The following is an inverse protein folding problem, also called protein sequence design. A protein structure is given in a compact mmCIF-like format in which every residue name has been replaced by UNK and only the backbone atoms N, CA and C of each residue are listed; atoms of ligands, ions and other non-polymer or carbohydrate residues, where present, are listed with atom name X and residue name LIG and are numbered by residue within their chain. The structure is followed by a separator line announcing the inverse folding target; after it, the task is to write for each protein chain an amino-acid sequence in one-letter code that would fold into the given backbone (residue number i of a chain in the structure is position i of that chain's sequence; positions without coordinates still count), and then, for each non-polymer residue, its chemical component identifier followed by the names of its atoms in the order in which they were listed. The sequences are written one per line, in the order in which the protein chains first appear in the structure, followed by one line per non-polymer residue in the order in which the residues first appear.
data_IF_724206128089
#
_entry.id   IF_724206128089
#
_cell.length_a   1.000
_cell.length_b   1.000
_cell.length_c   1.000
_cell.angle_alpha   90.00
_cell.angle_beta   90.00
_cell.angle_gamma   90.00
#
_symmetry.space_group_name_H-M   'P 1'
#
loop_
_entity.id
_entity.type
_entity.pdbx_description
1 polymer ?
#
# COMPACT_ATOMS: atom_id res chain seq x y z
N UNK A 1 16.83 1.58 -9.57
CA UNK A 1 16.19 0.86 -8.67
C UNK A 1 15.38 1.70 -7.97
N UNK A 2 14.00 1.34 -8.26
CA UNK A 2 12.78 2.41 -8.15
C UNK A 2 12.50 2.33 -6.67
N UNK A 3 12.26 3.36 -5.73
CA UNK A 3 12.25 3.83 -4.38
C UNK A 3 10.68 3.14 -3.97
N UNK A 4 10.20 3.04 -4.69
CA UNK A 4 8.34 1.98 -4.33
C UNK A 4 8.73 0.79 -4.50
N UNK A 5 9.65 -0.03 -4.58
CA UNK A 5 9.55 -1.57 -3.96
C UNK A 5 10.49 -1.63 -2.73
N UNK A 6 10.91 -0.80 -1.99
CA UNK A 6 12.06 -0.44 -0.76
C UNK A 6 11.06 -0.68 -0.15
N UNK A 7 9.85 0.51 0.30
CA UNK A 7 9.21 0.80 0.81
C UNK A 7 8.09 -0.82 1.15
N UNK A 8 7.45 -1.08 -0.05
CA UNK A 8 6.79 -2.21 -0.08
C UNK A 8 7.73 -3.72 0.97
N UNK A 9 8.63 -3.67 0.48
CA UNK A 9 9.53 -4.98 1.26
C UNK A 9 9.91 -4.53 2.25
N UNK A 10 9.97 -3.20 3.33
CA UNK A 10 10.13 -2.83 4.93
C UNK A 10 8.64 -3.24 5.36
N UNK A 11 7.34 -2.53 4.78
CA UNK A 11 6.06 -2.86 5.17
C UNK A 11 6.23 -4.36 5.24
N UNK A 12 6.16 -5.60 4.53
CA UNK A 12 6.03 -6.84 4.49
C UNK A 12 6.99 -7.33 5.67
N UNK A 13 8.15 -7.28 5.39
CA UNK A 13 9.22 -7.39 6.92
C UNK A 13 8.62 -7.41 8.00
N UNK A 14 8.35 -6.02 8.03
CA UNK A 14 7.78 -5.98 9.50
C UNK A 14 6.55 -6.28 9.78
N UNK A 15 5.70 -6.62 9.12
CA UNK A 15 4.63 -7.40 9.03
C UNK A 15 5.21 -8.93 9.67
N UNK A 16 5.84 -9.68 9.51
CA UNK A 16 6.56 -10.85 9.30
C UNK A 16 7.17 -10.82 10.99
N UNK A 17 8.19 -9.73 11.28
CA UNK A 17 8.35 -9.30 12.48
C UNK A 17 7.81 -9.40 13.46
N UNK A 18 6.55 -8.37 13.60
CA UNK A 18 6.00 -7.90 14.55
C UNK A 18 4.02 -7.99 14.04
N UNK A 19 3.55 -9.39 15.16
CA UNK A 19 2.56 -9.84 14.53
C UNK A 19 1.70 -8.56 14.95
N UNK A 20 1.57 -7.80 15.86
CA UNK A 20 0.65 -6.52 16.00
C UNK A 20 0.05 -5.98 15.18
N UNK A 21 1.81 -5.38 14.54
CA UNK A 21 1.56 -4.93 13.07
C UNK A 21 0.61 -5.51 12.02
N UNK A 22 1.08 -6.51 12.62
CA UNK A 22 0.09 -7.84 10.99
C UNK A 22 -1.08 -7.17 10.98
N UNK A 23 -1.19 -7.73 11.94
CA UNK A 23 -2.87 -7.75 13.15
C UNK A 23 -3.55 -6.24 12.24
N UNK A 24 -2.93 -5.58 12.72
CA UNK A 24 -3.62 -3.74 13.10
C UNK A 24 -2.90 -3.81 11.04
N UNK A 25 -2.68 -4.07 10.65
CA UNK A 25 -1.99 -3.73 8.79
C UNK A 25 -3.40 -4.44 8.30
N UNK A 26 -3.80 -5.77 8.82
CA UNK A 26 -5.21 -6.29 8.20
C UNK A 26 -6.61 -5.87 8.45
N UNK A 27 -7.04 -5.22 9.91
CA UNK A 27 -7.97 -4.56 10.10
C UNK A 27 -7.56 -3.32 10.08
N UNK A 28 -6.64 -2.30 9.76
CA UNK A 28 -6.72 -0.92 9.56
C UNK A 28 -5.18 -0.71 8.78
N UNK A 29 -5.21 -0.64 7.56
CA UNK A 29 -3.93 -0.37 7.24
C UNK A 29 -3.54 0.97 7.12
N UNK A 30 -4.11 1.81 6.95
CA UNK A 30 -4.15 3.34 7.07
C UNK A 30 -3.39 3.72 8.39
N UNK A 31 -3.95 3.06 9.51
CA UNK A 31 -3.27 3.83 10.84
C UNK A 31 -1.89 2.85 10.99
N UNK A 32 -1.77 1.57 10.74
CA UNK A 32 -0.53 1.06 10.60
C UNK A 32 0.15 1.71 9.86
N UNK A 33 0.24 1.97 8.19
CA UNK A 33 1.31 2.67 8.11
C UNK A 33 1.35 4.26 8.49
N UNK A 34 0.34 4.21 8.94
CA UNK A 34 1.11 6.09 9.74
C UNK A 34 1.21 5.63 11.03
N UNK A 35 1.47 4.86 11.44
CA UNK A 35 2.54 4.85 12.80
C UNK A 35 3.69 4.12 12.97
N UNK A 36 3.72 3.08 11.71
CA UNK A 36 5.10 2.39 11.34
C UNK A 36 6.01 3.42 10.50
N UNK A 37 5.50 3.93 9.31
CA UNK A 37 5.96 4.46 8.35
C UNK A 37 5.90 6.04 8.17
N UNK A 38 5.02 6.67 8.99
CA UNK A 38 4.65 7.95 9.08
C UNK A 38 3.97 8.16 7.63
N UNK A 39 3.20 7.33 6.68
CA UNK A 39 2.30 7.62 5.55
C UNK A 39 1.11 8.16 5.63
N UNK A 40 0.80 9.21 5.24
CA UNK A 40 -1.02 9.47 5.84
C UNK A 40 -1.31 9.26 4.31
N UNK A 41 -2.10 8.40 4.15
CA UNK A 41 -3.21 8.02 3.09
C UNK A 41 -4.17 9.16 3.09
N UNK A 42 -5.12 9.99 1.93
CA UNK A 42 -6.08 10.47 1.76
C UNK A 42 -7.15 9.33 1.94
N UNK A 43 -8.60 10.02 2.73
CA UNK A 43 -9.31 9.22 2.68
C UNK A 43 -10.37 8.95 1.72
N UNK A 44 -9.78 9.85 0.50
CA UNK A 44 -10.52 8.92 -0.72
C UNK A 44 -9.66 7.64 -1.13
N UNK A 45 -8.68 7.06 -0.94
CA UNK A 45 -8.09 5.82 -0.94
C UNK A 45 -8.35 5.15 -0.12
N UNK A 46 -8.98 3.80 -0.27
CA UNK A 46 -9.22 2.88 0.37
C UNK A 46 -8.49 2.07 0.31
N UNK A 47 -7.40 1.56 1.30
CA UNK A 47 -6.28 0.60 1.05
C UNK A 47 -6.92 -0.76 1.78
N UNK A 48 -6.47 -1.74 1.47
CA UNK A 48 -7.12 -3.50 2.03
C UNK A 48 -5.85 -4.16 2.28
N UNK A 49 -5.20 -4.36 3.02
CA UNK A 49 -4.48 -5.61 3.28
C UNK A 49 -4.87 -6.66 3.06
N UNK A 50 -4.33 -7.75 2.56
CA UNK A 50 -4.75 -9.10 2.10
C UNK A 50 -3.42 -9.75 2.35
N UNK A 51 -3.66 -10.57 3.33
CA UNK A 51 -2.64 -11.85 3.46
C UNK A 51 -2.75 -13.32 2.63
N UNK A 52 -1.65 -13.73 1.60
CA UNK A 52 -1.38 -14.57 0.88
C UNK A 52 -1.11 -15.97 1.46
N UNK A 53 -2.28 -16.65 1.44
CA UNK A 53 -2.34 -18.18 2.54
C UNK A 53 -1.98 -19.25 1.02
N UNK A 54 -1.24 -20.03 1.51
CA UNK A 54 -1.02 -21.45 1.05
C UNK A 54 -2.21 -21.48 0.06
N UNK A 55 -3.39 -21.50 0.14
CA UNK A 55 -3.96 -21.76 -0.71
C UNK A 55 -5.02 -20.55 -1.13
N UNK A 56 -4.69 -19.28 -1.36
CA UNK A 56 -5.14 -18.06 -1.85
C UNK A 56 -4.08 -17.71 -2.53
N UNK A 57 -4.45 -16.99 -4.06
CA UNK A 57 -3.09 -16.75 -4.57
C UNK A 57 -4.11 -15.00 -4.81
N UNK A 58 -3.31 -14.00 -4.64
CA UNK A 58 -4.04 -12.68 -4.50
C UNK A 58 -3.06 -12.27 -5.56
N UNK A 59 -4.26 -11.83 -6.69
CA UNK A 59 -3.81 -10.91 -8.15
C UNK A 59 -4.59 -9.88 -7.80
N UNK A 60 -3.69 -8.54 -7.69
CA UNK A 60 -3.79 -7.51 -8.18
C UNK A 60 -3.86 -6.82 -9.36
N UNK A 61 -5.28 -6.58 -9.57
CA UNK A 61 -5.49 -5.93 -10.97
C UNK A 61 -5.46 -4.34 -10.98
N UNK A 62 -4.80 -3.59 -11.20
CA UNK A 62 -4.69 -2.29 -11.85
C UNK A 62 -5.92 -1.32 -11.81
N UNK A 63 -6.44 -0.46 -12.00
CA UNK A 63 -7.31 0.52 -12.67
C UNK A 63 -7.30 0.66 -13.91
N UNK A 64 -8.17 0.46 -14.98
CA UNK A 64 -7.53 0.49 -16.25
C UNK A 64 -6.83 2.02 -16.31
N UNK A 65 -6.10 1.95 -17.66
CA UNK A 65 -5.59 3.61 -17.28
C UNK A 65 -6.03 4.45 -18.35
N UNK A 66 -6.91 3.75 -19.26
CA UNK A 66 -8.06 4.74 -20.27
C UNK A 66 -9.16 4.96 -19.40
N UNK A 67 -9.56 4.44 -18.20
CA UNK A 67 -10.89 5.29 -17.82
C UNK A 67 -10.04 6.23 -16.35
N UNK A 68 -8.63 6.37 -16.43
CA UNK A 68 -8.10 7.17 -15.40
C UNK A 68 -7.23 8.56 -15.96
N UNK A 69 -8.20 9.11 -17.58
CA UNK A 69 -7.91 10.44 -18.45
C UNK A 69 -9.21 11.01 -17.79
N UNK A 70 -9.16 11.10 -16.82
CA UNK A 70 -10.28 12.44 -16.13
C UNK A 70 -9.89 12.66 -15.12
N UNK A 71 -8.74 13.31 -15.03
CA UNK A 71 -8.22 14.20 -13.55
C UNK A 71 -6.86 14.82 -13.62
N UNK A 72 -6.93 15.75 -14.74
CA UNK A 72 -5.54 16.65 -15.26
C UNK A 72 -4.97 17.49 -13.83
N UNK A 73 -3.44 17.09 -13.88
CA UNK A 73 -2.43 18.52 -13.91
C UNK A 73 -1.91 18.37 -12.00
N UNK A 74 -0.45 18.02 -12.51
CA UNK A 74 0.24 18.59 -11.29
C UNK A 74 1.01 17.91 -10.61
N UNK A 75 1.82 16.86 -10.96
CA UNK A 75 2.97 17.04 -10.58
C UNK A 75 3.93 16.22 -11.33
N UNK A 76 4.24 16.82 -12.49
CA UNK A 76 5.49 16.44 -13.32
C UNK A 76 6.71 17.20 -12.44
N UNK A 77 7.82 16.55 -12.31
CA UNK A 77 9.27 16.67 -12.47
C UNK A 77 9.85 17.97 -11.29
N UNK A 78 10.03 17.20 -10.21
CA UNK A 78 11.44 18.38 -9.86
C UNK A 78 12.69 17.44 -9.56
N UNK A 79 13.32 16.94 -9.94
CA UNK A 79 15.12 16.58 -9.81
C UNK A 79 15.53 16.11 -8.35
#
# INVERSE_FOLDING_TARGET
MSTNESVKAKIIQKAWEDEAFKQQLLDNPKAALKQAFNITLPDDIKVKAVEETSTEFVLVIPTNPAKILVTSNAVEALW
#
